data_IF_531110715707
#
_entry.id   IF_531110715707
#
_cell.length_a   1.000
_cell.length_b   1.000
_cell.length_c   1.000
_cell.angle_alpha   90.00
_cell.angle_beta   90.00
_cell.angle_gamma   90.00
#
_symmetry.space_group_name_H-M   'P 1'
#
loop_
_entity.id
_entity.type
_entity.pdbx_description
1 polymer ?
#
# COMPACT_ATOMS: atom_id res chain seq x y z
N UNK A 1 12.46 -17.93 -7.68
CA UNK A 1 11.86 -17.32 -6.58
C UNK A 1 10.48 -17.19 -6.25
N UNK A 2 10.11 -18.20 -5.25
CA UNK A 2 8.56 -17.24 -5.48
C UNK A 2 8.37 -16.63 -3.77
N UNK A 3 7.39 -15.47 -3.58
CA UNK A 3 7.33 -14.58 -3.09
C UNK A 3 7.03 -15.47 -1.59
N UNK A 4 7.43 -15.36 -0.33
CA UNK A 4 6.78 -15.65 0.69
C UNK A 4 5.67 -14.97 1.55
N UNK A 5 4.67 -15.63 1.43
CA UNK A 5 3.33 -14.73 1.83
C UNK A 5 3.13 -14.91 3.69
N UNK A 6 2.69 -13.83 4.01
CA UNK A 6 2.87 -13.93 5.56
C UNK A 6 1.57 -13.18 6.02
N UNK A 7 1.12 -13.71 7.27
CA UNK A 7 -0.15 -13.41 7.48
C UNK A 7 0.01 -12.59 8.90
N UNK A 8 -0.83 -11.97 9.30
CA UNK A 8 -1.43 -10.80 10.06
C UNK A 8 -0.60 -11.30 11.74
N UNK A 9 -0.68 -12.56 11.72
CA UNK A 9 -0.37 -13.01 12.73
C UNK A 9 0.96 -13.20 12.85
N UNK A 10 1.61 -13.63 11.86
CA UNK A 10 3.30 -13.61 11.59
C UNK A 10 3.50 -12.35 12.18
N UNK A 11 3.31 -11.40 11.82
CA UNK A 11 3.81 -9.87 12.03
C UNK A 11 3.56 -9.52 12.89
N UNK A 12 2.57 -9.48 13.86
CA UNK A 12 2.31 -9.51 15.27
C UNK A 12 2.77 -10.11 15.82
N UNK A 13 3.23 -11.31 16.22
CA UNK A 13 3.96 -12.38 16.96
C UNK A 13 5.69 -11.84 16.97
N UNK A 14 6.28 -11.35 15.24
CA UNK A 14 7.32 -10.94 15.26
C UNK A 14 7.55 -9.73 15.92
N UNK A 15 6.86 -8.57 15.91
CA UNK A 15 6.64 -7.65 16.41
C UNK A 15 6.52 -7.16 18.04
N UNK A 16 5.74 -7.94 19.00
CA UNK A 16 5.34 -8.18 19.95
C UNK A 16 6.03 -8.52 21.13
N UNK A 17 6.41 -9.62 20.65
CA UNK A 17 7.56 -10.25 21.59
C UNK A 17 9.46 -10.52 21.22
N UNK A 18 9.28 -10.80 19.94
CA UNK A 18 10.96 -11.22 19.17
C UNK A 18 11.17 -10.28 18.22
N UNK A 19 11.03 -8.46 18.49
CA UNK A 19 11.45 -7.60 17.31
C UNK A 19 13.06 -7.43 17.47
N UNK A 20 13.26 -8.28 16.52
CA UNK A 20 14.84 -9.05 15.84
C UNK A 20 15.16 -7.84 14.54
N UNK A 21 16.05 -6.95 14.69
CA UNK A 21 16.27 -6.05 13.58
C UNK A 21 16.93 -7.30 12.70
N UNK A 22 18.26 -7.96 12.68
CA UNK A 22 18.81 -8.81 12.41
C UNK A 22 17.98 -9.93 11.58
N UNK A 23 16.85 -10.22 12.26
CA UNK A 23 16.08 -11.24 11.52
C UNK A 23 15.25 -10.98 10.37
N UNK A 24 14.61 -9.52 10.90
CA UNK A 24 13.69 -8.91 9.65
C UNK A 24 14.61 -8.53 8.53
N UNK A 25 15.93 -8.08 8.81
CA UNK A 25 17.31 -7.70 7.77
C UNK A 25 17.22 -8.79 7.35
N UNK A 26 17.66 -9.94 7.75
CA UNK A 26 18.36 -11.32 6.85
C UNK A 26 16.59 -11.64 6.31
N UNK A 27 15.63 -11.55 6.94
CA UNK A 27 14.68 -12.27 5.89
C UNK A 27 14.18 -11.14 4.44
N UNK A 28 14.36 -9.21 4.98
CA UNK A 28 14.04 -8.26 3.81
C UNK A 28 14.82 -8.38 2.51
N UNK A 29 16.38 -8.50 3.28
CA UNK A 29 17.38 -8.39 1.71
C UNK A 29 17.15 -10.13 0.96
N UNK A 30 16.41 -10.57 1.24
CA UNK A 30 16.17 -11.36 0.23
C UNK A 30 14.98 -11.50 -0.08
N UNK A 31 13.83 -11.46 0.59
CA UNK A 31 12.40 -11.37 0.53
C UNK A 31 11.98 -10.16 -1.29
N UNK A 32 12.40 -8.77 -0.19
CA UNK A 32 12.78 -7.88 -1.05
C UNK A 32 13.16 -7.75 -2.59
N UNK A 33 14.31 -8.32 -2.80
CA UNK A 33 14.80 -8.63 -4.09
C UNK A 33 13.74 -10.07 -5.25
N UNK A 34 12.90 -10.47 -4.16
CA UNK A 34 12.22 -11.56 -4.69
C UNK A 34 11.18 -11.09 -5.40
N UNK A 35 10.37 -10.27 -4.52
CA UNK A 35 9.25 -9.77 -5.08
C UNK A 35 9.13 -8.58 -6.15
N UNK A 36 10.18 -7.36 -5.64
CA UNK A 36 11.03 -6.30 -6.88
C UNK A 36 11.05 -7.17 -8.21
N UNK A 37 11.52 -8.42 -8.11
CA UNK A 37 12.37 -9.32 -9.78
C UNK A 37 11.11 -9.84 -10.45
N UNK A 38 9.80 -10.11 -9.65
CA UNK A 38 9.07 -10.78 -10.05
C UNK A 38 7.89 -9.73 -10.49
N UNK A 39 8.19 -8.29 -9.99
CA UNK A 39 7.17 -7.17 -10.46
C UNK A 39 7.51 -6.77 -12.12
N UNK A 40 8.86 -6.93 -11.97
CA UNK A 40 9.91 -6.02 -13.11
C UNK A 40 9.79 -7.34 -14.52
N UNK A 41 9.96 -8.61 -14.12
CA UNK A 41 9.02 -9.53 -15.02
C UNK A 41 7.47 -9.47 -15.31
N UNK A 42 6.75 -9.15 -14.52
CA UNK A 42 5.46 -9.12 -14.88
C UNK A 42 5.08 -8.24 -15.94
N UNK A 43 6.36 -6.59 -15.89
CA UNK A 43 6.38 -5.52 -16.69
C UNK A 43 6.64 -5.61 -18.13
N UNK A 44 7.61 -6.36 -17.69
CA UNK A 44 8.13 -6.93 -18.62
C UNK A 44 7.55 -7.70 -20.09
N UNK A 45 6.05 -8.36 -19.56
CA UNK A 45 5.17 -9.15 -19.90
C UNK A 45 4.33 -8.57 -21.03
N UNK A 46 4.40 -6.90 -20.29
CA UNK A 46 3.15 -6.12 -20.90
C UNK A 46 3.49 -5.92 -22.95
N UNK A 47 2.49 -5.54 -23.44
CA UNK A 47 2.61 -5.59 -25.10
C UNK A 47 3.73 -4.11 -24.72
N UNK A 48 4.68 -4.59 -25.81
CA UNK A 48 5.93 -3.83 -25.93
C UNK A 48 6.06 -1.99 -26.27
N UNK A 49 4.52 -2.28 -27.12
CA UNK A 49 4.05 -0.25 -26.86
C UNK A 49 3.40 0.32 -25.71
N UNK A 50 3.28 -0.78 -24.99
CA UNK A 50 2.90 0.06 -23.63
C UNK A 50 4.17 -0.23 -22.98
N UNK A 51 5.09 -0.80 -22.72
CA UNK A 51 6.37 -0.78 -22.19
C UNK A 51 7.00 0.22 -23.11
N UNK A 52 7.04 0.48 -23.98
CA UNK A 52 8.16 1.70 -24.32
C UNK A 52 7.29 3.24 -23.92
N UNK A 53 6.31 3.25 -23.48
CA UNK A 53 5.53 4.51 -22.93
C UNK A 53 6.40 4.98 -22.10
N UNK A 54 6.38 6.39 -21.87
CA UNK A 54 7.62 7.35 -21.29
C UNK A 54 7.95 6.49 -19.58
N UNK A 55 6.08 6.99 -19.52
CA UNK A 55 5.33 6.54 -18.00
C UNK A 55 6.25 5.23 -17.10
N UNK A 56 6.05 4.20 -18.45
CA UNK A 56 6.22 2.38 -17.73
C UNK A 56 7.51 2.45 -17.89
N UNK A 57 8.09 2.88 -19.05
CA UNK A 57 10.12 2.90 -18.55
C UNK A 57 10.64 3.56 -17.64
N UNK A 58 9.70 4.69 -17.03
CA UNK A 58 9.79 5.60 -15.32
C UNK A 58 9.51 4.39 -14.41
N UNK A 59 8.52 3.87 -14.60
CA UNK A 59 8.27 2.96 -13.33
C UNK A 59 9.46 1.78 -13.11
N UNK A 60 9.56 1.02 -14.39
CA UNK A 60 10.52 0.03 -14.82
C UNK A 60 11.68 0.61 -14.03
N UNK A 61 12.20 1.90 -14.19
CA UNK A 61 13.82 2.08 -14.31
C UNK A 61 13.96 2.50 -12.16
N UNK A 62 12.67 2.81 -11.55
CA UNK A 62 12.87 2.86 -10.10
C UNK A 62 12.49 1.37 -9.49
N UNK A 63 11.75 0.36 -10.49
CA UNK A 63 11.77 -0.92 -9.70
C UNK A 63 13.23 -1.48 -9.37
N UNK A 64 14.03 -1.28 -11.34
CA UNK A 64 15.50 -1.84 -11.34
C UNK A 64 16.70 -1.05 -10.13
N UNK A 65 16.41 0.32 -10.01
CA UNK A 65 17.12 0.90 -9.10
C UNK A 65 16.98 0.65 -7.71
N UNK A 66 15.51 0.22 -7.15
CA UNK A 66 15.41 -0.66 -5.77
C UNK A 66 15.55 -1.68 -5.99
N UNK A 67 15.97 -2.53 -6.82
CA UNK A 67 16.37 -4.25 -6.98
C UNK A 67 18.24 -3.58 -6.39
N UNK A 68 18.37 -2.71 -7.24
CA UNK A 68 19.90 -3.01 -7.19
C UNK A 68 20.44 -2.36 -5.28
N UNK A 69 19.84 -1.33 -4.98
CA UNK A 69 20.34 -0.62 -3.64
C UNK A 69 20.03 -1.94 -2.66
N UNK A 70 18.99 -2.87 -2.94
CA UNK A 70 18.97 -4.06 -1.83
C UNK A 70 19.94 -4.80 -2.05
N UNK A 71 20.15 -5.20 -3.22
CA UNK A 71 21.58 -6.26 -3.25
C UNK A 71 22.40 -6.22 -2.86
N UNK A 72 23.17 -4.54 -2.68
CA UNK A 72 23.54 -4.23 -1.81
C UNK A 72 24.62 -4.66 -0.67
N UNK A 73 22.63 -5.21 0.07
CA UNK A 73 23.09 -5.94 1.09
C UNK A 73 23.29 -7.50 1.40
N UNK A 74 23.33 -8.22 0.03
CA UNK A 74 23.10 -9.13 -0.02
C UNK A 74 24.00 -10.47 0.90
N UNK A 75 25.49 -9.39 0.94
CA UNK A 75 26.49 -9.86 1.41
C UNK A 75 26.51 -9.40 2.86
N UNK A 76 26.47 -8.16 3.03
CA UNK A 76 26.67 -7.59 4.33
C UNK A 76 26.40 -8.50 5.72
N UNK A 77 26.98 -8.21 6.59
CA UNK A 77 26.56 -9.10 8.06
C UNK A 77 25.75 -8.32 8.33
N UNK A 78 24.96 -9.53 9.17
CA UNK A 78 23.81 -8.36 10.14
C UNK A 78 23.78 -8.33 11.51
N UNK A 79 25.59 -8.50 11.67
CA UNK A 79 26.20 -8.31 13.28
C UNK A 79 26.81 -7.05 13.30
N UNK A 80 26.92 -5.60 12.39
CA UNK A 80 27.25 -4.67 11.99
C UNK A 80 26.12 -3.58 12.54
N UNK A 81 25.84 -2.90 13.03
CA UNK A 81 24.93 -1.60 13.46
C UNK A 81 24.90 -0.45 12.43
N UNK A 82 26.18 -0.80 11.53
CA UNK A 82 25.89 0.95 10.65
C UNK A 82 25.06 -0.22 9.31
N UNK A 83 25.64 -1.23 9.05
CA UNK A 83 24.73 -1.56 7.84
C UNK A 83 23.29 -1.97 8.00
N UNK A 84 22.71 -2.24 9.38
CA UNK A 84 21.28 -2.46 9.40
C UNK A 84 20.60 -0.64 9.72
N UNK A 85 21.24 0.05 10.13
CA UNK A 85 20.75 1.47 10.12
C UNK A 85 20.95 1.93 8.54
N UNK A 86 22.03 1.75 7.51
CA UNK A 86 22.03 1.97 6.27
C UNK A 86 20.64 1.15 5.29
N UNK A 87 20.65 0.08 6.47
CA UNK A 87 19.43 -0.80 5.74
C UNK A 87 17.97 0.04 5.88
N UNK A 88 18.06 0.54 7.13
CA UNK A 88 16.81 1.13 6.99
C UNK A 88 16.86 2.47 6.48
N UNK A 89 17.50 3.62 6.01
CA UNK A 89 17.78 4.72 5.53
C UNK A 89 17.51 4.05 3.95
N UNK A 90 17.67 2.98 3.15
CA UNK A 90 17.74 3.07 1.87
C UNK A 90 16.18 2.02 1.60
N UNK A 91 15.70 1.60 2.57
CA UNK A 91 14.29 0.94 3.02
C UNK A 91 13.10 2.35 2.79
N UNK A 92 13.36 3.60 3.64
CA UNK A 92 13.42 4.76 3.52
C UNK A 92 13.47 5.77 2.15
N UNK A 93 14.29 6.00 1.41
CA UNK A 93 14.80 5.92 -0.01
C UNK A 93 13.95 5.29 -0.73
N UNK A 94 13.64 3.95 -1.12
CA UNK A 94 12.78 3.15 -1.76
C UNK A 94 11.47 3.38 -2.09
N UNK A 95 10.96 3.63 -0.30
CA UNK A 95 9.90 3.76 0.04
C UNK A 95 9.01 5.21 -1.02
N UNK A 96 10.41 5.83 -0.79
CA UNK A 96 9.41 7.79 -1.45
C UNK A 96 9.85 7.07 -2.75
N UNK A 97 10.87 6.98 -3.17
CA UNK A 97 11.18 6.72 -4.70
C UNK A 97 9.96 6.17 -5.97
N UNK A 98 8.80 5.15 -4.57
CA UNK A 98 7.90 4.94 -5.24
C UNK A 98 6.74 5.11 -5.22
N UNK A 99 6.32 6.70 -4.43
CA UNK A 99 5.48 6.87 -3.91
C UNK A 99 4.35 7.45 -5.08
N UNK A 100 4.84 7.63 -6.28
CA UNK A 100 3.98 8.01 -7.94
C UNK A 100 4.26 7.25 -8.42
N UNK A 101 4.50 5.63 -8.24
CA UNK A 101 4.24 4.43 -9.06
C UNK A 101 2.57 4.54 -9.50
N UNK A 102 1.87 4.57 -9.03
CA UNK A 102 0.33 3.99 -9.11
C UNK A 102 0.03 5.33 -10.04
N UNK A 103 0.10 6.79 -10.23
CA UNK A 103 -0.28 7.86 -11.32
C UNK A 103 0.54 7.68 -12.21
N UNK A 104 1.96 7.43 -11.83
CA UNK A 104 2.98 7.26 -13.27
C UNK A 104 2.62 6.14 -13.94
N UNK A 105 1.81 4.72 -13.48
CA UNK A 105 1.75 3.75 -13.92
C UNK A 105 -0.11 3.54 -15.06
N UNK A 106 -0.48 4.40 -13.99
CA UNK A 106 -1.68 5.11 -14.91
C UNK A 106 -1.99 6.02 -15.94
N UNK A 107 -1.03 7.05 -15.82
CA UNK A 107 -0.15 7.74 -16.93
C UNK A 107 -0.22 6.49 -18.37
N UNK A 108 0.95 5.95 -18.05
CA UNK A 108 1.27 5.12 -19.07
C UNK A 108 0.54 4.01 -19.60
N UNK A 109 -0.74 4.03 -19.04
CA UNK A 109 -1.81 2.80 -19.70
C UNK A 109 -3.06 4.31 -20.24
N UNK A 110 -2.97 5.25 -20.17
CA UNK A 110 -3.41 6.61 -20.82
C UNK A 110 -2.75 7.01 -22.18
N UNK A 111 -1.70 7.13 -21.88
CA UNK A 111 -0.40 7.64 -23.38
C UNK A 111 -0.54 6.14 -24.29
N UNK A 112 -0.29 4.66 -24.08
CA UNK A 112 -1.12 3.59 -24.75
C UNK A 112 -2.00 3.75 -24.99
N UNK A 113 -3.54 4.37 -24.79
CA UNK A 113 -4.65 4.09 -25.01
C UNK A 113 -5.05 5.01 -26.15
N UNK A 114 -4.44 6.24 -25.85
CA UNK A 114 -4.65 7.68 -26.54
C UNK A 114 -3.68 7.67 -27.84
N UNK A 115 -2.54 6.81 -27.82
CA UNK A 115 -1.97 6.70 -29.10
C UNK A 115 -2.24 5.48 -30.09
N UNK A 116 -2.73 4.31 -29.40
CA UNK A 116 -2.81 2.82 -30.22
C UNK A 116 -4.28 2.36 -29.79
N UNK A 117 -5.20 3.21 -29.56
CA UNK A 117 -6.44 2.88 -28.88
C UNK A 117 -6.54 1.55 -28.13
N UNK A 118 -7.94 1.28 -27.91
CA UNK A 118 -8.38 0.29 -26.61
C UNK A 118 -8.78 -1.00 -27.33
N UNK A 119 -8.76 -2.41 -27.26
CA UNK A 119 -9.17 -3.21 -27.83
C UNK A 119 -9.57 -4.12 -26.55
N UNK A 120 -10.90 -5.09 -26.56
CA UNK A 120 -10.88 -5.64 -25.09
C UNK A 120 -9.77 -6.98 -24.91
N UNK A 121 -9.30 -7.50 -25.32
CA UNK A 121 -8.47 -8.45 -25.11
C UNK A 121 -6.83 -7.66 -24.11
N UNK A 122 -6.70 -6.80 -25.08
CA UNK A 122 -5.42 -5.76 -24.95
C UNK A 122 -5.95 -5.06 -22.74
N UNK A 123 -6.94 -4.77 -23.19
CA UNK A 123 -7.92 -3.98 -21.89
C UNK A 123 -8.07 -5.10 -20.96
N UNK A 124 -8.35 -6.47 -20.67
CA UNK A 124 -8.47 -7.66 -19.94
C UNK A 124 -6.90 -8.17 -19.70
N UNK A 125 -5.71 -7.83 -20.57
CA UNK A 125 -4.45 -8.37 -20.33
C UNK A 125 -3.96 -6.96 -19.47
N UNK A 126 -3.84 -6.18 -19.64
CA UNK A 126 -3.70 -4.78 -18.88
C UNK A 126 -4.55 -4.54 -17.53
N UNK A 127 -5.86 -5.08 -17.26
CA UNK A 127 -6.15 -5.05 -15.83
C UNK A 127 -5.76 -6.02 -15.42
N UNK A 128 -5.39 -7.49 -15.41
CA UNK A 128 -5.05 -9.19 -14.75
C UNK A 128 -3.30 -8.51 -14.16
N UNK A 129 -2.97 -7.53 -15.37
CA UNK A 129 -1.22 -7.27 -14.84
C UNK A 129 -1.49 -6.20 -13.80
N UNK A 130 -2.25 -5.17 -14.08
CA UNK A 130 -2.47 -4.00 -12.74
C UNK A 130 -2.98 -4.78 -11.02
N UNK A 131 -3.65 -5.36 -11.92
CA UNK A 131 -3.99 -6.25 -10.26
C UNK A 131 -3.40 -6.87 -9.54
N UNK A 132 -1.97 -7.60 -10.13
CA UNK A 132 -1.13 -8.17 -9.80
C UNK A 132 0.31 -7.45 -9.12
N UNK A 133 0.18 -6.35 -10.24
CA UNK A 133 1.30 -5.48 -9.84
C UNK A 133 1.00 -4.15 -8.78
N UNK A 134 -0.05 -3.72 -8.40
CA UNK A 134 -0.52 -3.42 -7.67
C UNK A 134 -0.16 -3.78 -6.15
N UNK A 135 -1.22 -5.41 -6.51
CA UNK A 135 -0.84 -6.23 -5.23
C UNK A 135 0.27 -6.26 -4.63
N UNK A 136 1.45 -6.79 -5.41
CA UNK A 136 3.01 -6.91 -5.24
C UNK A 136 3.51 -5.30 -5.02
N UNK A 137 3.23 -4.27 -5.28
CA UNK A 137 3.33 -3.13 -4.68
C UNK A 137 3.11 -2.98 -3.22
N UNK A 138 1.59 -2.83 -2.90
CA UNK A 138 0.74 -3.39 -1.39
C UNK A 138 2.15 -3.86 -0.41
N UNK A 139 1.95 -4.94 -0.91
CA UNK A 139 2.89 -5.85 0.09
C UNK A 139 4.53 -5.58 -0.20
N UNK A 140 5.36 -4.74 -1.10
CA UNK A 140 6.64 -4.28 -0.60
C UNK A 140 6.63 -3.34 0.19
N UNK A 141 5.45 -2.15 0.03
CA UNK A 141 5.11 -0.80 0.69
C UNK A 141 5.04 -1.41 2.14
N UNK A 142 4.03 -2.57 2.79
CA UNK A 142 3.67 -3.40 3.63
C UNK A 142 4.87 -3.95 4.62
N UNK A 143 5.68 -4.45 4.03
CA UNK A 143 7.16 -5.28 4.60
C UNK A 143 8.45 -3.66 4.46
N UNK A 144 8.14 -2.89 4.12
CA UNK A 144 9.32 -1.84 3.99
C UNK A 144 8.53 -0.80 5.47
N UNK A 145 7.44 -0.87 5.68
CA UNK A 145 6.78 0.31 6.77
C UNK A 145 7.26 -0.58 8.02
N UNK A 146 6.51 -1.82 8.18
CA UNK A 146 6.78 -2.53 9.10
C UNK A 146 8.17 -2.65 9.58
N UNK A 147 9.02 -2.74 8.73
CA UNK A 147 10.68 -2.61 9.42
C UNK A 147 11.00 -0.94 9.47
N UNK A 148 10.65 -0.29 8.76
CA UNK A 148 10.96 0.85 9.06
C UNK A 148 10.14 1.41 10.62
N UNK A 149 9.32 1.18 10.63
CA UNK A 149 8.27 1.74 12.02
C UNK A 149 8.46 1.13 13.15
N UNK A 150 9.36 0.01 12.90
CA UNK A 150 10.00 -1.30 14.52
C UNK A 150 11.48 -0.63 14.53
N UNK A 151 12.21 -0.22 13.69
CA UNK A 151 13.83 0.53 13.67
C UNK A 151 14.04 1.11 13.25
N UNK A 152 13.00 2.44 12.95
CA UNK A 152 14.02 3.67 12.64
C UNK A 152 14.34 4.28 13.86
N UNK A 153 14.40 4.17 15.08
CA UNK A 153 14.82 4.65 16.16
C UNK A 153 14.38 5.67 16.81
N UNK A 154 12.74 6.18 15.98
CA UNK A 154 12.11 7.05 16.51
C UNK A 154 11.01 5.64 17.38
N UNK A 155 11.38 5.91 18.41
CA UNK A 155 10.24 5.36 19.67
C UNK A 155 8.70 6.33 19.57
N UNK A 156 8.21 6.32 18.72
CA UNK A 156 7.03 6.77 18.06
C UNK A 156 6.19 5.99 19.45
N UNK A 157 5.49 7.11 20.25
CA UNK A 157 4.59 6.14 20.99
C UNK A 157 3.59 5.95 20.36
N UNK A 158 3.05 5.10 19.28
CA UNK A 158 2.25 4.48 18.64
C UNK A 158 1.08 4.02 20.18
N UNK A 159 -0.13 3.88 19.51
CA UNK A 159 -0.96 3.20 20.47
C UNK A 159 -0.69 1.75 21.14
N UNK A 160 -0.56 1.72 22.35
CA UNK A 160 0.07 0.20 22.93
C UNK A 160 -0.47 -0.96 22.04
N UNK A 161 -0.96 -0.79 21.37
CA UNK A 161 -1.86 -2.16 20.68
C UNK A 161 -1.15 -1.78 19.38
N UNK A 162 -0.29 -0.76 18.78
CA UNK A 162 0.55 -0.92 17.81
C UNK A 162 1.73 -1.15 17.31
N UNK A 163 1.84 -2.14 16.04
CA UNK A 163 3.34 -2.81 16.09
C UNK A 163 3.27 -2.63 14.44
N UNK A 164 4.54 -1.70 14.10
CA UNK A 164 5.13 -1.24 12.67
C UNK A 164 3.29 -0.45 12.50
N UNK A 165 2.58 -0.76 11.42
CA UNK A 165 1.21 -0.32 10.94
C UNK A 165 0.23 -1.32 11.21
N UNK A 166 0.36 -2.47 11.83
CA UNK A 166 -0.32 -2.75 12.49
C UNK A 166 -0.89 -2.55 13.82
N UNK A 167 -2.47 -2.16 13.79
CA UNK A 167 -3.27 -2.42 14.64
C UNK A 167 -3.85 -3.69 15.55
N UNK A 168 -3.57 -4.14 16.61
CA UNK A 168 -3.91 -5.19 17.10
C UNK A 168 -5.27 -5.36 17.77
N UNK A 169 -5.86 -4.13 17.74
CA UNK A 169 -7.17 -3.84 18.22
C UNK A 169 -7.61 -2.51 17.76
N UNK A 170 -8.07 -2.60 16.31
CA UNK A 170 -8.41 -1.40 15.39
C UNK A 170 -9.69 -0.99 15.86
N UNK A 171 -10.16 -0.19 16.35
CA UNK A 171 -11.65 0.14 16.07
C UNK A 171 -11.76 0.58 14.85
N UNK A 172 -12.63 -0.82 14.26
CA UNK A 172 -13.49 0.25 12.70
C UNK A 172 -14.35 0.84 12.86
N UNK A 173 -15.17 1.24 13.53
CA UNK A 173 -15.94 2.36 13.97
C UNK A 173 -15.44 3.76 14.10
N UNK A 174 -14.34 3.61 14.48
CA UNK A 174 -13.33 5.08 14.42
C UNK A 174 -12.82 5.08 12.96
N UNK A 175 -12.59 4.14 12.59
CA UNK A 175 -11.54 4.15 11.19
C UNK A 175 -12.90 4.76 10.21
N UNK A 176 -14.21 4.41 10.45
CA UNK A 176 -15.01 4.71 9.17
C UNK A 176 -14.95 5.95 9.51
N UNK A 177 -15.21 6.44 10.85
CA UNK A 177 -16.04 8.40 11.11
C UNK A 177 -14.35 9.11 10.73
N UNK A 178 -13.26 8.85 10.33
CA UNK A 178 -12.07 9.28 10.29
C UNK A 178 -12.16 9.30 8.51
N UNK A 179 -12.25 8.03 7.85
CA UNK A 179 -12.52 8.45 6.43
C UNK A 179 -13.68 8.97 5.79
N UNK A 180 -14.61 8.81 6.65
CA UNK A 180 -15.90 9.71 6.33
C UNK A 180 -15.92 11.20 6.06
N UNK A 181 -15.07 11.74 7.77
CA UNK A 181 -14.90 13.06 7.82
C UNK A 181 -13.81 13.79 6.83
N UNK A 182 -13.03 12.98 6.27
CA UNK A 182 -12.07 13.19 5.03
C UNK A 182 -12.63 13.24 3.69
N UNK A 183 -13.43 12.43 3.26
CA UNK A 183 -14.43 12.37 2.27
C UNK A 183 -15.34 13.71 2.32
N UNK A 184 -15.69 14.11 3.21
CA UNK A 184 -17.21 14.93 3.92
C UNK A 184 -16.26 16.39 3.40
N UNK A 185 -15.19 16.83 4.18
CA UNK A 185 -14.41 17.72 3.94
C UNK A 185 -14.02 18.11 2.28
N UNK A 186 -13.25 16.96 1.14
CA UNK A 186 -13.61 16.93 0.24
C UNK A 186 -14.82 17.42 -0.45
N UNK A 187 -16.07 16.43 -0.24
CA UNK A 187 -17.18 16.77 -1.09
C UNK A 187 -17.63 18.56 -1.29
N UNK A 188 -17.65 18.68 0.22
CA UNK A 188 -18.37 20.30 0.68
C UNK A 188 -17.35 21.36 0.32
N UNK A 189 -16.15 20.88 -0.48
CA UNK A 189 -15.49 21.83 -0.76
C UNK A 189 -15.44 21.74 -2.51
N UNK A 190 -16.15 20.75 -3.13
CA UNK A 190 -16.06 20.78 -4.49
C UNK A 190 -18.04 21.24 -4.31
N UNK A 191 -18.96 21.05 -4.08
CA UNK A 191 -20.22 20.78 -3.56
C UNK A 191 -21.08 21.56 -2.95
N UNK A 192 -20.35 22.08 -2.10
CA UNK A 192 -20.98 23.31 -0.79
C UNK A 192 -21.95 22.61 -0.08
N UNK A 193 -21.96 21.07 0.17
CA UNK A 193 -22.70 20.23 0.80
C UNK A 193 -21.97 18.72 1.21
N UNK A 194 -22.72 18.17 1.77
CA UNK A 194 -22.48 16.56 2.02
C UNK A 194 -23.70 15.51 2.70
N UNK A 195 -24.18 14.75 2.70
CA UNK A 195 -24.54 13.54 2.63
C UNK A 195 -24.09 13.29 4.07
N UNK A 196 -25.22 12.54 5.34
CA UNK A 196 -24.72 12.61 6.87
C UNK A 196 -23.96 11.04 7.12
N UNK A 197 -23.82 10.86 7.87
CA UNK A 197 -23.24 9.14 8.48
C UNK A 197 -23.78 8.74 9.19
N UNK A 198 -24.75 7.85 8.48
CA UNK A 198 -25.72 7.11 10.12
C UNK A 198 -25.07 5.82 10.13
N UNK A 199 -24.22 5.46 11.41
CA UNK A 199 -23.42 4.38 11.53
C UNK A 199 -23.77 3.64 12.88
N UNK A 200 -23.92 2.35 12.18
CA UNK A 200 -24.75 1.05 13.05
C UNK A 200 -23.94 0.09 13.39
N UNK A 201 -23.62 -0.42 14.63
CA UNK A 201 -22.47 -1.48 14.93
C UNK A 201 -23.10 -2.54 15.85
N UNK A 202 -22.74 -3.77 14.99
CA UNK A 202 -23.61 -4.77 15.73
C UNK A 202 -22.78 -6.05 15.85
N UNK A 203 -22.19 -6.07 16.31
CA UNK A 203 -21.22 -7.34 17.62
C UNK A 203 -22.21 -8.70 18.10
N UNK A 204 -21.60 -9.16 16.75
CA UNK A 204 -22.28 -10.34 17.37
C UNK A 204 -21.85 -11.54 17.99
N UNK A 205 -20.23 -11.25 17.90
CA UNK A 205 -19.43 -12.00 19.38
C UNK A 205 -19.84 -11.56 20.67
N UNK A 206 -19.82 -10.37 20.56
CA UNK A 206 -20.05 -9.59 22.27
C UNK A 206 -21.10 -8.30 21.95
N UNK A 207 -22.12 -8.44 22.25
CA UNK A 207 -22.72 -7.01 21.71
C UNK A 207 -22.52 -6.14 22.79
N UNK A 208 -22.02 -6.00 23.82
CA UNK A 208 -21.82 -4.73 24.53
C UNK A 208 -19.75 -4.44 24.16
N UNK A 209 -19.47 -5.11 23.54
CA UNK A 209 -18.10 -4.21 22.72
C UNK A 209 -18.12 -3.64 21.48
N UNK A 210 -17.23 -2.64 21.25
CA UNK A 210 -16.75 -2.35 20.10
C UNK A 210 -16.54 -3.34 19.24
N UNK A 211 -16.20 -2.87 17.80
CA UNK A 211 -16.05 -4.36 16.60
C UNK A 211 -14.45 -3.56 16.58
N UNK A 212 -13.61 -4.25 17.04
CA UNK A 212 -12.20 -4.62 17.11
C UNK A 212 -12.02 -5.43 16.00
N UNK A 213 -10.39 -5.68 14.91
CA UNK A 213 -9.52 -6.46 14.16
C UNK A 213 -8.36 -6.52 14.30
N UNK A 214 -7.75 -6.98 14.21
CA UNK A 214 -6.16 -6.97 13.76
C UNK A 214 -6.01 -6.44 12.52
N UNK A 215 -5.61 -5.31 12.25
CA UNK A 215 -5.77 -4.88 11.01
C UNK A 215 -4.83 -3.66 10.83
N UNK A 216 -4.27 -3.49 9.18
CA UNK A 216 -3.54 -1.60 9.34
C UNK A 216 -4.29 -0.96 8.90
N UNK A 217 -4.92 0.11 10.25
CA UNK A 217 -5.53 1.07 9.68
C UNK A 217 -5.84 1.97 8.53
N UNK A 218 -4.75 2.59 8.05
CA UNK A 218 -4.43 3.16 6.95
C UNK A 218 -4.78 2.15 5.27
N UNK A 219 -5.08 1.46 5.82
CA UNK A 219 -5.43 0.17 4.69
C UNK A 219 -7.42 0.32 4.69
N UNK A 220 -7.73 0.00 5.90
CA UNK A 220 -9.13 -0.04 5.84
C UNK A 220 -9.50 1.51 5.49
N UNK A 221 -9.08 2.34 6.52
CA UNK A 221 -9.23 4.10 6.27
C UNK A 221 -9.47 4.32 4.33
N UNK A 222 -8.20 3.82 3.39
CA UNK A 222 -7.99 3.93 2.25
C UNK A 222 -9.55 3.58 1.66
N UNK A 223 -9.89 2.20 1.47
CA UNK A 223 -10.34 1.54 0.91
C UNK A 223 -12.04 2.01 1.78
N UNK A 224 -12.45 2.75 2.32
CA UNK A 224 -13.72 3.09 2.95
C UNK A 224 -13.56 4.77 2.63
N UNK A 225 -12.52 5.40 2.57
CA UNK A 225 -12.43 6.84 1.90
C UNK A 225 -13.03 6.87 0.41
N UNK A 226 -11.93 5.88 -0.35
CA UNK A 226 -12.70 5.37 -1.71
C UNK A 226 -13.74 5.44 -2.08
N UNK A 227 -14.42 4.48 -1.12
CA UNK A 227 -16.05 4.54 -1.39
C UNK A 227 -16.68 5.49 -0.72
N UNK A 228 -16.47 6.16 0.50
CA UNK A 228 -17.31 7.60 0.39
C UNK A 228 -17.27 8.30 -0.61
N UNK A 229 -16.11 8.82 -1.26
CA UNK A 229 -16.11 9.66 -2.09
C UNK A 229 -16.86 9.20 -3.62
N UNK A 230 -17.24 8.51 -3.66
CA UNK A 230 -18.27 7.86 -4.46
C UNK A 230 -19.08 7.94 -4.57
N UNK A 231 -19.65 7.14 -3.34
CA UNK A 231 -20.95 7.68 -2.68
C UNK A 231 -21.33 9.01 -2.48
N UNK A 232 -20.99 9.61 -1.80
CA UNK A 232 -20.94 11.14 -1.35
C UNK A 232 -21.28 11.61 -3.51
N UNK A 233 -20.58 11.64 -3.99
CA UNK A 233 -20.79 12.26 -5.71
C UNK A 233 -21.59 11.92 -6.11
N UNK A 234 -22.10 10.36 -6.07
CA UNK A 234 -23.58 9.90 -6.54
C UNK A 234 -24.36 10.45 -5.89
N UNK A 235 -24.53 10.83 -4.95
CA UNK A 235 -25.73 10.58 -4.10
C UNK A 235 -25.78 12.28 -4.31
N UNK A 236 -24.76 13.70 -4.44
CA UNK A 236 -25.06 14.78 -4.97
C UNK A 236 -25.51 15.08 -6.09
N UNK A 237 -24.89 14.37 -7.15
CA UNK A 237 -25.70 14.73 -8.51
C UNK A 237 -26.72 14.03 -8.86
N UNK A 238 -27.19 13.43 -8.06
CA UNK A 238 -28.69 12.53 -8.24
C UNK A 238 -29.87 13.08 -7.67
N UNK A 239 -28.85 14.22 -6.51
CA UNK A 239 -30.57 15.09 -5.94
C UNK A 239 -29.90 16.67 -6.19
N UNK A 240 -28.95 17.03 -6.64
CA UNK A 240 -28.98 18.86 -7.30
C UNK A 240 -29.44 19.20 -8.64
N UNK A 241 -30.86 18.25 -8.95
CA UNK A 241 -32.04 18.85 -9.73
C UNK A 241 -33.22 18.42 -9.23
N UNK A 242 -33.28 18.28 -7.51
CA UNK A 242 -34.64 18.03 -6.76
C UNK A 242 -34.90 19.53 -6.00
N UNK A 243 -34.68 20.82 -6.47
CA UNK A 243 -34.79 21.81 -5.39
C UNK A 243 -35.31 23.12 -7.07
#
# INVERSE_FOLDING_TARGET
>A
FSPSPLSMKQFLDFGSTNACEKTSFAFLRHELPVRLSNSLKEINLLPDKLIMTQSVQLVHSWFIQSLMDILEFQDKSPNDPKVLAEFVDTLVTIRNRHNDVVPTMAEGVIEYRDAFGADPVTCQNIQYFLDRFYMSRISIRMLINQHTLIFDGSTNPGHPSSIGCIDSCCDVTNVIRDAYESAKMLCEQYYLGSPELELREINAKNKSRPIEISYVPSHLFHMVFELFKNAMRATIENHETSS
#
